data_IF_636999908242
#
_entry.id   IF_636999908242
#
_cell.length_a   1.000
_cell.length_b   1.000
_cell.length_c   1.000
_cell.angle_alpha   90.00
_cell.angle_beta   90.00
_cell.angle_gamma   90.00
#
_symmetry.space_group_name_H-M   'P 1'
#
loop_
_entity.id
_entity.type
_entity.pdbx_description
1 polymer ?
#
# COMPACT_ATOMS: atom_id res chain seq x y z
N UNK A 1 -8.70 6.71 -2.82
CA UNK A 1 -7.96 7.42 -4.08
C UNK A 1 -7.07 6.25 -4.42
N UNK A 2 -6.39 6.24 -5.43
CA UNK A 2 -5.52 4.93 -6.14
C UNK A 2 -4.14 6.18 -6.25
N UNK A 3 -3.03 5.65 -5.74
CA UNK A 3 -1.93 6.01 -5.78
C UNK A 3 -1.23 4.98 -6.67
N UNK A 4 0.14 6.60 -7.47
CA UNK A 4 1.17 5.05 -8.16
C UNK A 4 2.08 4.80 -7.11
N UNK A 5 2.73 3.37 -7.26
CA UNK A 5 3.78 3.01 -6.73
C UNK A 5 4.88 3.31 -6.77
N UNK A 6 6.11 3.53 -6.00
CA UNK A 6 6.97 4.59 -5.54
C UNK A 6 8.15 3.85 -6.57
N UNK A 7 8.26 2.55 -6.59
CA UNK A 7 9.49 1.80 -7.03
C UNK A 7 9.21 1.50 -8.58
N UNK A 8 7.20 1.22 -8.41
CA UNK A 8 7.56 0.75 -10.44
C UNK A 8 7.15 2.06 -11.25
N UNK A 9 6.80 3.39 -10.11
CA UNK A 9 7.05 4.66 -10.53
C UNK A 9 8.61 5.05 -11.02
N UNK A 10 9.92 4.85 -10.53
CA UNK A 10 11.23 5.03 -10.70
C UNK A 10 11.70 4.12 -11.41
N UNK A 11 11.25 3.29 -11.72
CA UNK A 11 11.71 1.79 -12.48
C UNK A 11 10.87 2.75 -13.83
N UNK A 12 10.04 2.97 -14.36
CA UNK A 12 9.20 3.29 -15.66
C UNK A 12 9.98 4.62 -16.18
N UNK A 13 10.34 5.44 -14.96
CA UNK A 13 10.92 6.82 -15.26
C UNK A 13 12.49 6.43 -15.80
N UNK A 14 13.23 5.65 -15.22
CA UNK A 14 14.39 5.32 -15.88
C UNK A 14 14.26 4.80 -16.83
N UNK A 15 13.48 3.62 -17.98
CA UNK A 15 12.81 3.87 -19.47
C UNK A 15 12.49 4.92 -19.92
N UNK A 16 11.99 5.43 -19.44
CA UNK A 16 11.14 7.29 -20.11
C UNK A 16 12.93 8.04 -20.37
N UNK A 17 13.43 7.82 -19.46
CA UNK A 17 14.89 8.54 -20.08
C UNK A 17 15.59 8.37 -21.05
N UNK A 18 15.67 6.57 -20.66
CA UNK A 18 16.89 5.96 -21.67
C UNK A 18 15.93 6.22 -23.05
N UNK A 19 14.54 5.68 -23.34
CA UNK A 19 14.12 6.04 -24.54
C UNK A 19 13.67 7.56 -25.33
N UNK A 20 13.80 8.50 -24.44
CA UNK A 20 13.87 9.70 -24.78
C UNK A 20 12.23 10.15 -25.32
N UNK A 21 11.50 9.15 -25.27
CA UNK A 21 10.04 8.99 -26.25
C UNK A 21 9.14 10.12 -25.00
N UNK A 22 7.92 10.99 -25.79
CA UNK A 22 7.07 11.15 -25.15
C UNK A 22 5.91 9.85 -24.65
N UNK A 23 5.33 9.92 -23.77
CA UNK A 23 4.23 9.14 -23.38
C UNK A 23 2.73 9.65 -22.74
N UNK A 24 1.90 9.01 -23.22
CA UNK A 24 0.50 9.60 -22.79
C UNK A 24 0.04 9.47 -21.41
N UNK A 25 -0.38 10.69 -20.59
CA UNK A 25 -0.04 10.75 -19.17
C UNK A 25 -1.35 9.28 -18.65
N UNK A 26 -2.79 9.63 -19.52
CA UNK A 26 -3.63 8.37 -19.24
C UNK A 26 -3.01 7.01 -19.05
N UNK A 27 -2.27 6.75 -20.41
CA UNK A 27 -2.20 5.63 -20.55
C UNK A 27 -1.48 4.81 -19.17
N UNK A 28 -0.26 5.90 -19.23
CA UNK A 28 0.37 5.45 -17.97
C UNK A 28 -0.21 5.38 -16.88
N UNK A 29 -1.10 6.63 -16.59
CA UNK A 29 -2.12 5.59 -15.40
C UNK A 29 -3.15 4.65 -15.04
N UNK A 30 -3.48 4.33 -16.83
CA UNK A 30 -4.14 2.58 -17.26
C UNK A 30 -3.61 1.66 -16.86
N UNK A 31 -1.96 1.89 -17.50
CA UNK A 31 -1.39 0.43 -17.07
C UNK A 31 -0.62 0.61 -15.53
N UNK A 32 -0.46 1.41 -14.93
CA UNK A 32 -0.36 1.58 -13.53
C UNK A 32 -2.04 0.62 -12.88
N UNK A 33 -3.38 1.05 -13.04
CA UNK A 33 -4.17 0.43 -12.48
C UNK A 33 -4.65 -0.94 -12.46
N UNK A 34 -4.17 -1.17 -14.02
CA UNK A 34 -4.32 -2.66 -14.35
C UNK A 34 -3.71 -4.15 -13.43
N UNK A 35 -2.29 -3.24 -12.39
CA UNK A 35 -1.78 -4.78 -12.34
C UNK A 35 -2.06 -4.16 -10.38
N UNK A 36 -2.17 -4.84 -9.59
CA UNK A 36 -2.36 -4.48 -8.28
C UNK A 36 -0.85 -4.23 -7.42
N UNK A 37 0.17 -4.34 -8.01
CA UNK A 37 1.16 -4.45 -7.72
C UNK A 37 2.19 -3.18 -8.25
N UNK A 38 1.39 -2.51 -8.78
CA UNK A 38 1.96 -0.99 -9.71
C UNK A 38 1.07 -0.16 -8.42
N UNK A 39 -0.30 -0.06 -7.99
CA UNK A 39 -0.89 0.82 -7.19
C UNK A 39 -0.94 0.95 -5.98
N UNK A 40 -1.44 2.08 -4.74
CA UNK A 40 -1.40 2.06 -3.52
C UNK A 40 -3.00 2.53 -3.75
N UNK A 41 -3.52 2.17 -2.60
CA UNK A 41 -5.03 2.79 -2.15
C UNK A 41 -5.01 3.24 -1.15
N UNK A 42 -4.98 4.27 -0.77
CA UNK A 42 -5.39 5.22 0.04
C UNK A 42 -6.71 5.40 0.45
N UNK A 43 -6.59 4.76 1.47
CA UNK A 43 -8.26 4.78 2.59
C UNK A 43 -8.35 5.74 3.28
N UNK A 44 -9.71 6.77 3.38
CA UNK A 44 -9.68 7.53 4.12
C UNK A 44 -10.61 7.94 4.96
N UNK A 45 -10.98 8.10 6.31
CA UNK A 45 -12.69 8.46 6.67
C UNK A 45 -13.34 9.64 6.73
N UNK A 46 -14.09 10.16 6.34
CA UNK A 46 -15.16 10.66 6.78
C UNK A 46 -14.49 12.31 7.16
N UNK A 47 -14.50 13.39 7.06
CA UNK A 47 -14.56 14.22 8.22
C UNK A 47 -15.72 13.74 9.47
N UNK A 48 -15.82 14.16 10.61
CA UNK A 48 -16.71 13.85 11.82
C UNK A 48 -17.38 15.12 11.52
N UNK A 49 -18.87 14.97 12.17
CA UNK A 49 -19.98 15.89 12.37
C UNK A 49 -19.31 16.86 13.80
N UNK A 50 -19.69 18.39 13.56
CA UNK A 50 -19.98 18.84 14.77
C UNK A 50 -19.69 17.85 16.19
N UNK A 51 -18.40 18.18 16.82
CA UNK A 51 -19.07 16.96 18.21
C UNK A 51 -18.80 15.90 18.13
N UNK A 52 -18.68 15.00 16.97
CA UNK A 52 -18.40 13.78 16.74
C UNK A 52 -16.56 13.45 17.40
N UNK A 53 -16.97 12.35 17.55
CA UNK A 53 -14.88 11.59 17.60
C UNK A 53 -14.46 11.26 16.34
N UNK A 54 -13.80 11.50 15.77
CA UNK A 54 -12.97 11.42 14.71
C UNK A 54 -12.80 9.66 14.21
N UNK A 55 -13.23 9.50 13.79
CA UNK A 55 -13.20 7.45 13.25
C UNK A 55 -11.84 7.14 12.73
N UNK A 56 -11.56 6.12 13.12
CA UNK A 56 -10.24 5.99 12.26
C UNK A 56 -10.36 4.47 11.71
N UNK A 57 -9.10 4.08 11.19
CA UNK A 57 -8.72 2.83 10.60
C UNK A 57 -7.95 1.95 11.15
N UNK A 58 -8.23 0.83 11.69
CA UNK A 58 -6.67 -0.15 12.02
C UNK A 58 -6.27 -0.35 11.11
N UNK A 59 -4.61 -0.38 11.16
CA UNK A 59 -4.08 -0.91 9.98
C UNK A 59 -2.58 -2.13 10.67
N UNK A 60 -2.62 -3.25 10.19
CA UNK A 60 -1.71 -3.77 10.65
C UNK A 60 -0.80 -3.58 9.93
N UNK A 61 0.53 -3.45 10.85
CA UNK A 61 1.61 -3.19 10.09
C UNK A 61 2.66 -4.11 9.45
N UNK A 62 2.59 -5.52 9.44
CA UNK A 62 2.90 -6.54 8.79
C UNK A 62 3.27 -6.97 7.78
N UNK A 63 1.17 -6.75 7.04
CA UNK A 63 0.87 -7.08 6.21
C UNK A 63 0.02 -5.60 5.32
N UNK A 64 -0.25 -4.43 5.80
CA UNK A 64 -0.36 -3.24 5.71
C UNK A 64 -2.04 -3.30 5.51
N UNK A 65 -2.81 -4.57 5.68
CA UNK A 65 -3.74 -5.31 5.69
C UNK A 65 -4.88 -4.05 6.54
N UNK A 66 -6.28 -3.64 6.22
CA UNK A 66 -6.71 -2.36 7.11
C UNK A 66 -8.05 -2.87 7.87
N UNK A 67 -8.62 -2.75 8.95
CA UNK A 67 -9.84 -3.18 9.33
C UNK A 67 -10.76 -1.59 10.07
N UNK A 68 -11.76 -2.16 10.14
CA UNK A 68 -12.38 -0.79 10.67
C UNK A 68 -12.71 -1.19 12.46
N UNK A 69 -12.66 -2.27 12.11
CA UNK A 69 -12.82 -2.33 14.21
C UNK A 69 -11.32 -3.13 14.70
N UNK A 70 -10.73 -2.92 15.73
CA UNK A 70 -9.67 -2.88 16.33
C UNK A 70 -9.58 -4.55 16.34
N UNK A 71 -10.90 -4.90 17.01
CA UNK A 71 -10.66 -6.28 17.80
C UNK A 71 -10.74 -7.20 16.05
N UNK A 72 -10.87 -7.32 15.30
CA UNK A 72 -11.02 -8.30 14.14
C UNK A 72 -9.05 -7.79 13.42
N UNK A 73 -8.48 -6.19 13.63
CA UNK A 73 -6.91 -6.26 13.39
C UNK A 73 -6.15 -7.32 14.08
N UNK A 74 -6.71 -7.18 15.34
CA UNK A 74 -6.00 -8.03 16.49
C UNK A 74 -6.12 -9.09 16.35
N UNK A 75 -7.24 -9.79 16.41
CA UNK A 75 -7.66 -11.43 15.46
C UNK A 75 -6.26 -11.61 14.56
N UNK A 76 -6.84 -10.92 13.54
CA UNK A 76 -5.95 -11.12 11.85
C UNK A 76 -4.50 -11.16 12.50
N UNK A 77 -3.70 -10.80 13.29
CA UNK A 77 -2.42 -10.16 13.47
C UNK A 77 -2.14 -11.63 14.14
N UNK A 78 -3.03 -12.30 15.28
CA UNK A 78 -2.87 -13.27 16.03
C UNK A 78 -2.62 -14.35 15.28
N UNK A 79 -3.88 -14.64 14.01
CA UNK A 79 -3.97 -15.54 13.31
C UNK A 79 -2.96 -15.68 12.06
N UNK A 80 -2.90 -14.86 11.43
CA UNK A 80 -1.92 -14.84 9.78
C UNK A 80 -0.49 -14.40 9.93
N UNK A 81 -0.26 -14.14 11.16
CA UNK A 81 1.08 -13.79 11.62
C UNK A 81 2.49 -14.26 12.18
N UNK A 82 1.90 -15.60 12.76
CA UNK A 82 2.63 -16.02 13.87
C UNK A 82 4.23 -16.69 13.25
N UNK A 83 3.66 -17.10 11.90
CA UNK A 83 4.94 -17.86 11.01
C UNK A 83 6.43 -16.67 11.40
N UNK A 84 5.43 -15.07 11.38
CA UNK A 84 7.01 -14.22 11.11
C UNK A 84 7.39 -13.84 12.29
N UNK A 85 7.14 -13.95 13.92
CA UNK A 85 7.53 -13.97 14.97
C UNK A 85 8.20 -15.58 15.54
N UNK A 86 7.65 -16.34 15.15
CA UNK A 86 7.93 -17.77 15.86
C UNK A 86 8.54 -18.91 14.40
N UNK A 87 9.67 -19.39 15.13
CA UNK A 87 9.86 -20.42 14.18
C UNK A 87 8.79 -21.89 14.82
N UNK A 88 8.30 -22.54 13.48
CA UNK A 88 6.97 -23.63 13.89
C UNK A 88 7.49 -24.70 13.28
N UNK A 89 8.10 -25.56 14.47
CA UNK A 89 8.54 -26.99 14.37
C UNK A 89 7.39 -27.98 14.49
N UNK A 90 6.90 -29.31 13.86
CA UNK A 90 6.59 -30.81 14.15
C UNK A 90 7.81 -31.20 14.91
N UNK A 91 7.07 -31.26 16.08
CA UNK A 91 8.31 -32.55 16.81
C UNK A 91 7.49 -34.19 17.29
N UNK A 92 7.67 -34.59 17.27
CA UNK A 92 7.19 -35.79 17.37
C UNK A 92 7.84 -36.26 19.01
N UNK A 93 6.48 -36.56 19.38
CA UNK A 93 6.72 -36.80 21.07
C UNK A 93 6.20 -38.11 21.26
N UNK A 94 6.77 -39.04 22.01
CA UNK A 94 6.21 -40.07 22.81
C UNK A 94 4.54 -40.06 22.96
N UNK A 95 3.78 -40.95 22.26
CA UNK A 95 2.55 -40.95 22.49
C UNK A 95 1.79 -41.40 23.89
N UNK A 96 0.69 -40.91 24.10
CA UNK A 96 0.26 -40.84 25.36
C UNK A 96 0.10 -41.93 26.61
N UNK A 97 0.49 -42.00 27.61
CA UNK A 97 1.03 -43.35 28.68
C UNK A 97 -0.22 -43.24 29.06
N UNK A 98 -0.70 -44.56 28.72
CA UNK A 98 -2.15 -44.95 29.58
C UNK A 98 -2.88 -45.97 29.07
N UNK A 99 -3.68 -47.03 29.57
CA UNK A 99 -4.55 -47.54 29.04
C UNK A 99 -5.90 -47.27 28.81
N UNK A 100 -5.88 -46.50 27.28
CA UNK A 100 -7.12 -46.11 26.88
C UNK A 100 -8.25 -47.11 26.16
N UNK A 101 -9.45 -47.33 26.71
CA UNK A 101 -10.11 -48.57 26.23
C UNK A 101 -11.42 -47.81 25.20
N UNK A 102 -11.45 -46.58 25.10
CA UNK A 102 -12.32 -45.82 24.24
C UNK A 102 -11.98 -44.71 23.74
N UNK A 103 -12.07 -43.96 22.79
CA UNK A 103 -12.08 -42.59 21.92
C UNK A 103 -13.04 -42.04 21.80
N UNK A 104 -13.56 -40.57 21.85
CA UNK A 104 -14.67 -39.82 21.27
C UNK A 104 -13.92 -39.46 19.99
N UNK A 105 -15.11 -39.46 19.44
CA UNK A 105 -15.48 -39.07 18.09
C UNK A 105 -16.35 -38.03 17.84
N UNK A 106 -16.05 -36.82 17.12
CA UNK A 106 -16.88 -35.85 16.30
C UNK A 106 -18.02 -36.85 15.60
N UNK A 107 -19.48 -36.95 15.74
CA UNK A 107 -20.84 -37.52 14.52
C UNK A 107 -20.44 -36.16 13.57
N UNK A 108 -19.78 -35.25 13.44
CA UNK A 108 -20.10 -34.42 12.25
C UNK A 108 -18.81 -34.50 11.38
N UNK A 109 -17.65 -34.29 11.67
CA UNK A 109 -16.48 -34.54 10.80
C UNK A 109 -15.93 -36.03 10.75
N UNK A 110 -16.55 -36.78 11.77
CA UNK A 110 -15.59 -38.22 12.48
C UNK A 110 -14.26 -37.78 12.77
N UNK A 111 -13.57 -36.73 13.02
CA UNK A 111 -12.64 -36.74 13.54
C UNK A 111 -12.52 -36.71 15.04
N UNK A 112 -11.07 -37.47 15.80
CA UNK A 112 -11.27 -38.29 16.87
C UNK A 112 -10.82 -37.23 17.96
N UNK A 113 -10.94 -36.69 18.89
CA UNK A 113 -11.04 -36.05 20.44
C UNK A 113 -9.99 -36.15 21.53
N UNK A 114 -10.64 -38.09 21.08
CA UNK A 114 -9.04 -38.38 22.49
C UNK A 114 -10.16 -39.30 23.10
N UNK A 115 -9.44 -39.62 24.80
CA UNK A 115 -10.98 -40.48 25.36
C UNK A 115 -11.12 -39.73 26.21
N UNK A 116 -12.53 -39.54 27.22
CA UNK A 116 -12.62 -38.88 27.80
C UNK A 116 -12.27 -38.66 29.20
N UNK A 117 -10.89 -39.81 29.21
CA UNK A 117 -9.78 -39.45 30.94
C UNK A 117 -8.88 -39.04 30.73
N UNK A 118 -8.42 -38.78 29.11
CA UNK A 118 -7.16 -37.76 28.81
C UNK A 118 -6.94 -36.06 28.81
N UNK A 119 -6.28 -35.50 29.79
CA UNK A 119 -6.58 -34.40 30.23
C UNK A 119 -6.85 -33.50 28.60
N UNK A 120 -5.99 -33.08 27.51
CA UNK A 120 -6.54 -33.10 26.63
C UNK A 120 -7.58 -32.82 26.03
N UNK A 121 -8.49 -33.40 26.15
CA UNK A 121 -9.96 -34.09 25.67
C UNK A 121 -10.91 -32.80 26.08
N UNK A 122 -10.99 -32.30 26.87
CA UNK A 122 -11.51 -30.82 26.89
C UNK A 122 -11.36 -29.55 26.27
N UNK A 123 -10.29 -29.50 25.82
CA UNK A 123 -9.55 -28.44 25.18
C UNK A 123 -9.71 -28.61 23.68
N UNK A 124 -9.43 -30.13 22.88
CA UNK A 124 -9.61 -30.55 22.20
C UNK A 124 -11.34 -30.22 21.44
N UNK A 125 -11.93 -30.59 22.36
CA UNK A 125 -13.53 -30.42 21.92
C UNK A 125 -13.59 -28.89 21.62
N UNK A 126 -12.73 -27.48 22.67
CA UNK A 126 -12.87 -26.12 22.43
C UNK A 126 -12.30 -25.94 21.14
N UNK A 127 -11.48 -26.04 20.96
CA UNK A 127 -10.99 -26.24 19.54
C UNK A 127 -11.60 -26.35 18.37
N UNK A 128 -11.84 -27.63 18.38
CA UNK A 128 -12.63 -28.32 16.84
C UNK A 128 -13.98 -27.36 17.19
N UNK A 129 -14.61 -27.26 18.03
CA UNK A 129 -15.92 -26.35 17.78
C UNK A 129 -15.78 -24.44 17.83
N UNK A 130 -14.58 -24.20 18.21
CA UNK A 130 -14.13 -22.90 17.82
C UNK A 130 -13.58 -22.69 16.64
N UNK A 131 -13.03 -23.34 16.08
CA UNK A 131 -12.95 -23.56 14.43
C UNK A 131 -13.85 -24.00 13.64
N UNK A 132 -14.81 -24.81 13.81
CA UNK A 132 -15.25 -25.26 12.75
C UNK A 132 -16.51 -25.45 13.01
N UNK A 133 -17.30 -25.26 14.02
CA UNK A 133 -18.87 -25.43 14.94
C UNK A 133 -19.00 -24.40 15.68
N UNK A 134 -18.57 -23.21 15.02
CA UNK A 134 -18.90 -21.61 16.46
C UNK A 134 -20.56 -21.31 15.75
N UNK A 135 -21.30 -21.70 14.53
CA UNK A 135 -22.50 -21.62 14.28
C UNK A 135 -23.53 -22.90 15.14
N UNK A 136 -23.21 -23.46 15.84
CA UNK A 136 -24.18 -23.81 16.48
C UNK A 136 -23.54 -23.47 18.13
N UNK A 137 -24.86 -23.99 19.12
CA UNK A 137 -24.07 -23.90 20.96
C UNK A 137 -23.35 -24.83 21.21
N UNK A 138 -22.49 -24.64 21.96
CA UNK A 138 -21.65 -25.80 22.54
C UNK A 138 -22.43 -26.90 22.98
N UNK A 139 -23.36 -27.10 23.64
CA UNK A 139 -24.22 -28.06 23.92
C UNK A 139 -24.70 -28.87 22.38
N UNK A 140 -24.95 -28.27 21.96
CA UNK A 140 -25.58 -29.35 20.62
C UNK A 140 -24.10 -29.59 20.08
N UNK A 141 -23.48 -29.30 20.18
CA UNK A 141 -22.19 -29.56 19.80
C UNK A 141 -21.38 -30.91 20.64
N UNK A 142 -22.14 -30.97 21.92
CA UNK A 142 -21.37 -31.65 23.06
C UNK A 142 -22.24 -33.02 22.70
N UNK A 143 -23.62 -32.70 22.45
CA UNK A 143 -24.44 -33.81 21.95
C UNK A 143 -24.23 -34.67 20.84
N UNK A 144 -23.74 -33.97 20.06
CA UNK A 144 -22.95 -35.22 18.53
C UNK A 144 -21.61 -35.85 18.90
N UNK A 145 -21.43 -35.98 20.15
CA UNK A 145 -20.01 -36.23 20.10
C UNK A 145 -20.34 -38.23 20.75
N UNK A 146 -19.39 -38.80 19.96
CA UNK A 146 -19.71 -39.95 19.99
C UNK A 146 -18.90 -40.66 20.32
N UNK A 147 -19.06 -42.04 21.59
CA UNK A 147 -17.77 -42.60 22.37
C UNK A 147 -17.75 -43.61 21.70
N UNK A 148 -16.62 -43.99 20.97
CA UNK A 148 -16.67 -45.41 20.29
C UNK A 148 -15.26 -46.13 20.79
N UNK A 149 -15.74 -47.87 21.04
CA UNK A 149 -15.07 -48.50 21.91
C UNK A 149 -13.81 -49.52 20.45
N UNK A 150 -13.09 -48.73 19.80
CA UNK A 150 -12.39 -49.29 18.77
C UNK A 150 -10.76 -49.11 18.99
N UNK A 151 -10.29 -50.62 19.23
CA UNK A 151 -8.63 -50.07 19.35
C UNK A 151 -7.70 -49.48 18.35
N UNK A 152 -8.18 -49.87 17.01
CA UNK A 152 -7.56 -49.02 16.19
C UNK A 152 -7.68 -47.91 15.70
N UNK A 153 -9.20 -47.09 16.09
CA UNK A 153 -9.64 -45.53 16.47
C UNK A 153 -8.29 -44.70 17.56
N UNK A 154 -8.22 -45.87 18.85
CA UNK A 154 -7.51 -45.39 20.12
C UNK A 154 -6.31 -45.56 19.57
N UNK A 155 -5.60 -45.88 18.68
CA UNK A 155 -4.72 -46.53 18.35
C UNK A 155 -3.61 -45.13 17.05
N UNK A 156 -5.24 -45.00 16.20
CA UNK A 156 -5.06 -43.66 15.67
C UNK A 156 -5.11 -42.53 15.77
N UNK A 157 -5.88 -42.58 17.12
CA UNK A 157 -5.81 -41.01 17.94
C UNK A 157 -4.59 -40.88 18.53
N UNK A 158 -3.76 -42.07 18.86
CA UNK A 158 -2.22 -42.27 19.83
C UNK A 158 -1.55 -41.57 18.96
N UNK A 159 -1.52 -41.65 17.36
CA UNK A 159 -0.57 -41.30 16.43
C UNK A 159 -0.77 -40.23 16.11
N UNK A 160 -2.14 -39.32 15.99
CA UNK A 160 -2.52 -37.86 15.84
C UNK A 160 -2.03 -37.57 17.13
N UNK A 161 -1.66 -37.48 18.53
CA UNK A 161 -1.15 -37.06 19.47
C UNK A 161 0.29 -37.34 19.40
N UNK A 162 1.13 -37.76 18.72
CA UNK A 162 2.35 -37.73 18.67
C UNK A 162 3.16 -36.55 18.12
N UNK A 163 1.97 -35.80 16.78
CA UNK A 163 3.12 -34.90 16.36
C UNK A 163 2.44 -33.39 17.02
N UNK A 164 3.42 -32.64 17.85
CA UNK A 164 2.92 -31.71 18.44
C UNK A 164 3.77 -30.21 17.66
N UNK A 165 3.47 -29.57 17.30
CA UNK A 165 3.58 -28.38 16.99
C UNK A 165 4.00 -27.63 17.89
N UNK A 166 5.63 -26.99 17.95
CA UNK A 166 5.94 -26.27 18.37
C UNK A 166 6.36 -25.00 18.02
N UNK A 167 5.87 -23.55 18.88
CA UNK A 167 6.58 -22.36 18.41
C UNK A 167 7.69 -21.64 19.52
N UNK A 168 9.09 -21.83 18.44
CA UNK A 168 10.40 -21.04 19.23
C UNK A 168 10.18 -19.36 18.81
N UNK A 169 10.86 -18.53 19.80
CA UNK A 169 10.98 -17.34 19.05
C UNK A 169 12.11 -17.33 18.41
N UNK A 170 11.87 -16.67 16.79
CA UNK A 170 12.98 -16.19 15.90
C UNK A 170 13.87 -15.10 16.74
N UNK A 171 13.67 -14.46 17.39
CA UNK A 171 14.09 -13.43 18.41
C UNK A 171 14.17 -13.58 20.18
N UNK A 172 14.57 -14.04 20.39
CA UNK A 172 14.59 -14.32 21.77
C UNK A 172 14.98 -12.87 22.28
N UNK A 173 14.51 -12.85 23.49
CA UNK A 173 15.33 -11.63 24.71
C UNK A 173 16.46 -11.67 25.01
N UNK A 174 17.51 -11.00 24.51
CA UNK A 174 18.84 -11.19 25.07
C UNK A 174 19.35 -11.98 26.51
N UNK A 175 20.19 -12.81 26.17
CA UNK A 175 20.65 -14.01 27.31
C UNK A 175 19.22 -14.65 27.48
N UNK A 176 18.35 -15.34 26.90
CA UNK A 176 17.44 -16.26 26.79
C UNK A 176 17.31 -17.28 25.78
N UNK A 177 17.52 -18.44 25.81
CA UNK A 177 17.22 -19.41 24.97
C UNK A 177 15.45 -19.28 24.66
N UNK A 178 15.72 -20.10 23.40
CA UNK A 178 14.26 -19.42 22.86
C UNK A 178 13.33 -20.69 23.16
N UNK A 179 12.37 -20.70 24.26
CA UNK A 179 11.53 -21.47 25.24
C UNK A 179 10.35 -22.01 24.12
N UNK A 180 10.29 -23.58 24.00
CA UNK A 180 9.52 -24.17 23.50
C UNK A 180 7.88 -23.72 23.52
N UNK A 181 7.36 -23.22 22.87
CA UNK A 181 6.00 -22.63 22.87
C UNK A 181 4.78 -23.19 23.09
N UNK A 182 3.32 -23.50 23.37
CA UNK A 182 2.67 -23.96 22.38
C UNK A 182 1.85 -23.03 21.58
N UNK A 183 0.79 -23.30 20.88
CA UNK A 183 0.01 -22.16 20.33
C UNK A 183 -0.74 -21.22 20.89
N UNK A 184 -1.46 -21.92 22.00
CA UNK A 184 -2.02 -20.72 22.97
C UNK A 184 -0.97 -19.95 23.48
N UNK A 185 0.33 -20.23 24.12
CA UNK A 185 0.94 -19.09 24.73
C UNK A 185 1.66 -18.40 23.55
N UNK A 186 2.02 -19.09 22.52
CA UNK A 186 2.56 -17.93 21.27
C UNK A 186 1.67 -16.64 20.82
N UNK A 187 0.23 -17.63 20.70
CA UNK A 187 -1.02 -16.60 20.38
C UNK A 187 -0.93 -15.95 21.82
N UNK A 188 -0.97 -15.50 22.56
CA UNK A 188 -0.87 -14.91 23.80
C UNK A 188 0.59 -13.67 23.99
N UNK A 189 1.57 -14.53 24.12
CA UNK A 189 2.60 -13.89 23.32
C UNK A 189 2.21 -12.81 22.62
N UNK A 190 1.56 -13.02 21.70
CA UNK A 190 0.92 -12.14 20.72
C UNK A 190 0.44 -10.81 20.38
N UNK A 191 -0.55 -11.47 21.54
CA UNK A 191 -1.29 -10.56 22.07
C UNK A 191 -1.26 -9.59 23.10
N UNK A 192 0.19 -9.88 23.64
CA UNK A 192 0.84 -9.35 24.26
C UNK A 192 1.78 -8.11 23.87
N UNK A 193 2.02 -7.97 22.67
CA UNK A 193 2.91 -7.07 21.77
C UNK A 193 2.33 -6.34 20.47
N UNK A 194 0.84 -6.30 20.91
CA UNK A 194 -0.05 -6.57 19.45
C UNK A 194 -0.47 -4.78 19.21
N UNK A 195 -0.07 -4.05 20.07
CA UNK A 195 -0.02 -2.66 20.13
C UNK A 195 1.17 -1.79 19.68
N UNK A 196 2.24 -2.66 18.87
CA UNK A 196 3.48 -2.34 18.38
C UNK A 196 3.04 -2.72 16.82
N UNK A 197 2.13 -4.02 16.60
CA UNK A 197 1.69 -4.92 14.91
C UNK A 197 0.58 -3.83 14.60
N UNK A 198 0.06 -2.37 15.48
CA UNK A 198 -1.11 -2.06 14.90
C UNK A 198 -0.97 -0.79 14.87
N UNK A 199 -1.35 0.25 13.68
CA UNK A 199 -1.49 1.38 13.43
C UNK A 199 -3.16 1.74 13.46
N UNK A 200 -3.70 2.85 14.85
CA UNK A 200 -5.05 3.52 14.33
C UNK A 200 -4.31 4.88 13.63
N UNK A 201 -5.52 5.29 12.31
CA UNK A 201 -5.21 6.32 12.04
C UNK A 201 -6.64 6.58 11.00
N UNK A 202 -6.76 7.77 10.88
CA UNK A 202 -8.03 8.25 9.73
C UNK A 202 -8.00 8.46 8.84
N UNK A 203 -6.91 7.61 7.89
CA UNK A 203 -6.25 7.72 7.07
C UNK A 203 -5.00 6.23 6.80
N UNK A 204 -5.39 5.52 5.56
CA UNK A 204 -3.95 4.49 5.86
C UNK A 204 -3.59 4.31 4.33
N UNK A 205 -2.59 4.28 3.91
CA UNK A 205 -2.48 3.68 2.57
C UNK A 205 -2.20 2.09 2.40
N UNK A 206 -3.00 1.32 1.82
CA UNK A 206 -2.66 0.00 1.41
C UNK A 206 -2.16 -0.62 -0.36
N UNK A 207 -1.53 -1.55 -0.34
CA UNK A 207 -0.82 -2.20 -1.53
C UNK A 207 -2.24 -2.51 -2.44
N UNK A 208 -1.85 -2.36 -3.44
CA UNK A 208 -3.03 -2.64 -4.75
C UNK A 208 -3.42 -4.44 -4.59
N UNK A 209 -3.35 -5.71 -4.24
CA UNK A 209 -3.03 -6.69 -3.31
C UNK A 209 -3.83 -6.61 -2.67
N UNK A 210 -3.04 -6.19 -1.25
CA UNK A 210 -3.97 -6.52 -0.37
C UNK A 210 -5.54 -5.50 0.21
N UNK A 211 -5.41 -3.97 -0.77
CA UNK A 211 -7.05 -3.41 -0.97
C UNK A 211 -7.91 -4.33 -1.67
N UNK A 212 -7.66 -5.36 -2.03
CA UNK A 212 -8.42 -6.20 -3.17
C UNK A 212 -8.99 -7.73 -1.93
N UNK A 213 -8.06 -7.77 -1.18
CA UNK A 213 -8.90 -8.89 0.33
C UNK A 213 -9.13 -8.07 1.71
N UNK A 214 -10.21 -7.76 1.68
CA UNK A 214 -10.81 -6.95 3.04
C UNK A 214 -11.72 -7.74 3.05
N UNK A 215 -11.78 -8.49 4.32
CA UNK A 215 -12.86 -9.29 5.09
C UNK A 215 -13.83 -8.33 5.56
N UNK A 216 -13.55 -6.83 5.96
CA UNK A 216 -15.11 -5.86 6.12
C UNK A 216 -15.89 -5.92 4.66
N UNK A 217 -17.07 -6.04 4.54
CA UNK A 217 -17.78 -5.83 3.12
C UNK A 217 -18.13 -4.37 2.86
N UNK A 218 -17.90 -3.33 3.98
CA UNK A 218 -18.25 -1.70 3.53
C UNK A 218 -16.92 -1.47 2.96
N UNK A 219 -15.41 -1.89 3.32
CA UNK A 219 -14.19 -1.65 2.79
C UNK A 219 -14.38 -2.04 0.98
N UNK A 220 -14.70 -3.72 1.25
CA UNK A 220 -14.41 -4.36 0.06
C UNK A 220 -15.38 -3.33 -1.38
N UNK A 221 -16.46 -2.91 -0.87
CA UNK A 221 -17.47 -2.37 -1.41
C UNK A 221 -16.81 -1.10 -1.71
N UNK A 222 -16.63 -0.22 -1.02
CA UNK A 222 -15.95 0.98 -1.03
C UNK A 222 -14.57 1.09 -2.20
N UNK A 223 -13.86 0.43 -2.09
CA UNK A 223 -12.46 -0.28 -3.30
C UNK A 223 -12.84 -0.54 -4.72
N UNK A 224 -14.29 -1.24 -4.14
CA UNK A 224 -14.85 -2.00 -5.76
C UNK A 224 -15.28 -0.67 -6.41
N UNK A 225 -16.34 0.23 -5.62
CA UNK A 225 -16.90 1.16 -5.92
C UNK A 225 -15.64 2.36 -6.89
N UNK A 226 -14.62 2.56 -6.10
CA UNK A 226 -13.58 3.34 -6.21
C UNK A 226 -12.80 2.75 -7.26
N UNK A 227 -12.68 1.73 -7.43
CA UNK A 227 -11.98 0.96 -8.67
C UNK A 227 -12.85 0.64 -9.94
N UNK A 228 -14.27 0.97 -10.21
CA UNK A 228 -14.69 0.74 -10.93
C UNK A 228 -14.82 2.24 -11.45
N UNK A 229 -14.81 3.48 -10.89
CA UNK A 229 -14.33 4.90 -11.50
C UNK A 229 -13.32 4.77 -12.40
N UNK A 230 -11.98 4.62 -11.46
CA UNK A 230 -10.74 4.83 -11.97
C UNK A 230 -10.86 4.15 -13.17
N UNK A 231 -10.89 2.41 -13.19
CA UNK A 231 -11.12 2.11 -14.90
C UNK A 231 -11.77 2.44 -15.61
N UNK A 232 -12.64 3.29 -15.54
CA UNK A 232 -13.75 4.16 -16.93
C UNK A 232 -12.59 5.00 -17.26
N UNK A 233 -12.28 6.23 -16.25
CA UNK A 233 -10.66 7.26 -16.69
C UNK A 233 -9.96 7.27 -15.24
N UNK A 234 -8.92 6.61 -15.46
CA UNK A 234 -7.97 6.84 -13.99
C UNK A 234 -7.56 8.64 -13.30
N UNK A 235 -8.63 8.68 -12.96
CA UNK A 235 -8.16 10.87 -12.82
C UNK A 235 -7.30 10.88 -11.65
N UNK A 236 -7.97 9.77 -10.73
CA UNK A 236 -6.81 9.96 -9.21
C UNK A 236 -5.19 9.47 -9.35
N UNK A 237 -5.20 8.57 -10.23
CA UNK A 237 -3.50 8.12 -11.13
C UNK A 237 -3.54 9.32 -11.47
N UNK A 238 -4.12 9.55 -12.46
CA UNK A 238 -3.34 11.19 -13.72
C UNK A 238 -2.82 12.45 -12.38
N UNK A 239 -4.01 12.59 -11.24
CA UNK A 239 -3.68 13.78 -10.31
C UNK A 239 -2.43 13.47 -9.49
N UNK A 240 -2.19 12.55 -9.14
CA UNK A 240 -0.88 11.60 -8.46
C UNK A 240 0.27 11.49 -9.22
N UNK A 241 0.00 11.26 -10.37
CA UNK A 241 1.49 10.98 -11.46
C UNK A 241 1.97 12.36 -12.02
N UNK A 242 1.11 13.88 -11.89
CA UNK A 242 1.23 15.12 -12.98
C UNK A 242 2.79 15.09 -11.75
N UNK A 243 2.57 15.86 -10.30
CA UNK A 243 3.51 16.27 -9.20
C UNK A 243 4.62 15.16 -9.13
N UNK A 244 4.32 13.83 -9.22
CA UNK A 244 6.02 13.31 -9.11
C UNK A 244 6.29 12.80 -10.58
N UNK A 245 6.03 12.89 -11.34
CA UNK A 245 6.71 13.41 -12.60
C UNK A 245 7.62 14.81 -12.96
N UNK A 246 6.75 15.68 -12.14
CA UNK A 246 7.83 17.38 -11.78
C UNK A 246 8.33 16.87 -11.41
N UNK A 247 8.19 16.32 -9.86
CA UNK A 247 9.78 15.69 -9.26
C UNK A 247 10.29 15.49 -9.75
N UNK A 248 10.58 14.06 -10.45
CA UNK A 248 11.48 13.49 -11.46
C UNK A 248 12.29 14.35 -12.89
N UNK A 249 11.82 15.94 -12.54
CA UNK A 249 12.12 16.65 -13.80
C UNK A 249 12.23 16.39 -14.86
N UNK A 250 10.39 15.46 -15.41
CA UNK A 250 10.01 15.34 -16.41
C UNK A 250 9.42 16.72 -16.86
N UNK A 251 8.87 16.88 -18.21
CA UNK A 251 7.98 17.46 -18.74
C UNK A 251 7.04 17.22 -19.39
N UNK A 252 5.62 18.04 -18.69
CA UNK A 252 4.47 17.53 -19.14
C UNK A 252 3.91 18.64 -20.20
N UNK A 253 3.31 18.31 -21.32
CA UNK A 253 2.90 19.25 -22.14
C UNK A 253 1.51 18.83 -23.26
N UNK A 254 0.78 19.72 -23.69
CA UNK A 254 -0.45 19.05 -24.24
C UNK A 254 0.12 19.00 -25.95
N UNK A 255 -0.58 18.17 -26.88
CA UNK A 255 -0.07 18.26 -27.86
C UNK A 255 -1.69 18.38 -28.71
N UNK A 256 -2.42 18.03 -27.90
CA UNK A 256 -4.11 18.25 -28.56
C UNK A 256 -4.75 18.55 -26.99
N UNK A 257 -6.11 19.41 -27.20
CA UNK A 257 -6.87 19.52 -25.90
C UNK A 257 -7.06 18.75 -24.98
N UNK A 258 -7.43 17.17 -25.09
CA UNK A 258 -7.60 16.41 -24.02
C UNK A 258 -6.22 15.46 -23.76
N UNK A 259 -5.14 15.56 -24.40
CA UNK A 259 -4.60 14.69 -24.05
C UNK A 259 -3.29 15.41 -23.42
N UNK A 260 -2.94 14.82 -22.22
CA UNK A 260 -1.02 15.41 -21.81
C UNK A 260 -0.23 14.07 -21.87
N UNK A 261 0.90 14.79 -22.05
CA UNK A 261 1.96 14.11 -22.81
C UNK A 261 3.25 14.08 -21.50
N UNK A 262 3.77 13.00 -21.27
CA UNK A 262 4.93 13.22 -19.95
C UNK A 262 6.23 12.90 -21.02
N UNK A 263 7.57 13.87 -20.97
CA UNK A 263 8.54 13.23 -21.50
C UNK A 263 9.83 13.98 -20.92
N UNK A 264 10.78 12.64 -20.84
CA UNK A 264 12.08 13.47 -20.03
C UNK A 264 13.10 14.52 -20.88
N UNK A 265 13.00 14.68 -22.23
CA UNK A 265 13.45 15.86 -22.91
C UNK A 265 12.83 17.18 -22.97
N UNK A 266 12.82 18.40 -22.36
CA UNK A 266 12.59 19.83 -22.68
C UNK A 266 12.17 19.93 -24.09
N UNK A 267 10.66 20.28 -24.38
CA UNK A 267 9.99 20.31 -25.45
C UNK A 267 10.63 21.72 -26.25
N UNK A 268 11.64 22.02 -27.17
CA UNK A 268 12.19 23.36 -27.28
C UNK A 268 12.60 23.32 -28.78
N UNK A 269 11.34 24.48 -29.54
CA UNK A 269 11.47 24.77 -30.80
C UNK A 269 12.58 25.41 -31.19
N UNK A 270 13.32 25.03 -32.33
CA UNK A 270 14.41 24.94 -32.87
C UNK A 270 14.25 26.26 -34.08
N UNK A 271 14.79 27.42 -34.09
CA UNK A 271 14.99 28.34 -35.03
C UNK A 271 15.30 27.90 -36.67
N UNK A 272 14.41 27.95 -37.80
CA UNK A 272 15.08 27.53 -38.97
C UNK A 272 16.32 28.16 -39.58
N UNK A 273 15.81 29.46 -39.59
CA UNK A 273 17.15 29.98 -40.42
C UNK A 273 17.96 30.14 -39.52
N UNK A 274 18.81 29.67 -38.35
CA UNK A 274 20.00 29.42 -37.59
C UNK A 274 20.18 28.09 -37.96
N UNK A 275 19.29 27.04 -38.24
CA UNK A 275 19.36 25.47 -38.57
C UNK A 275 20.90 25.40 -39.93
N UNK A 276 21.34 23.97 -39.87
CA UNK A 276 21.96 23.54 -41.10
C UNK A 276 21.35 23.18 -41.75
N UNK A 277 21.45 22.68 -43.44
CA UNK A 277 20.47 22.84 -44.34
C UNK A 277 19.62 21.54 -44.04
N UNK A 278 20.05 20.28 -43.69
CA UNK A 278 19.95 19.07 -43.70
C UNK A 278 18.50 19.24 -42.47
N UNK A 279 18.65 19.90 -41.30
CA UNK A 279 18.14 20.51 -40.42
C UNK A 279 16.75 21.06 -40.86
N UNK A 280 16.86 21.96 -41.48
CA UNK A 280 15.68 22.90 -42.10
C UNK A 280 14.79 21.77 -42.89
N UNK A 281 15.72 20.85 -44.09
CA UNK A 281 15.04 19.93 -44.84
C UNK A 281 13.81 19.07 -43.61
N UNK A 282 14.61 18.22 -42.97
CA UNK A 282 13.85 17.73 -41.64
C UNK A 282 12.46 18.39 -40.85
N UNK A 283 12.96 19.61 -40.38
CA UNK A 283 11.65 20.72 -39.79
C UNK A 283 10.69 21.07 -40.96
N UNK A 284 10.97 21.52 -41.82
CA UNK A 284 9.64 21.64 -42.98
C UNK A 284 9.01 20.76 -43.77
N UNK A 285 9.65 19.38 -43.45
CA UNK A 285 9.35 18.05 -43.78
C UNK A 285 8.11 18.07 -42.81
N UNK A 286 8.68 17.91 -41.50
CA UNK A 286 7.59 17.49 -40.03
C UNK A 286 6.80 18.36 -40.13
N UNK A 287 6.55 20.08 -40.69
CA UNK A 287 5.83 20.94 -40.26
C UNK A 287 4.62 20.45 -40.99
N UNK A 288 4.73 19.79 -42.22
CA UNK A 288 3.84 19.63 -43.54
C UNK A 288 3.23 18.43 -43.08
N UNK A 289 4.09 17.70 -42.81
CA UNK A 289 3.79 15.91 -42.47
C UNK A 289 3.80 15.89 -40.92
N UNK A 290 2.88 16.12 -40.12
CA UNK A 290 2.87 15.62 -38.43
C UNK A 290 2.69 14.51 -38.06
N UNK A 291 3.06 13.36 -37.44
CA UNK A 291 2.30 11.79 -37.00
C UNK A 291 3.45 11.05 -38.06
N UNK A 292 4.72 11.39 -39.40
CA UNK A 292 4.85 10.37 -39.33
C UNK A 292 6.04 9.48 -38.75
N UNK A 293 6.39 8.17 -39.07
CA UNK A 293 7.49 7.44 -38.59
C UNK A 293 8.64 8.11 -38.77
N UNK A 294 10.31 7.54 -37.92
CA UNK A 294 11.57 7.88 -38.62
C UNK A 294 11.88 7.12 -39.92
N UNK A 295 11.40 6.50 -40.48
CA UNK A 295 11.10 5.38 -41.59
C UNK A 295 10.80 6.16 -42.57
N UNK A 296 9.70 7.20 -42.44
CA UNK A 296 9.24 7.50 -43.38
C UNK A 296 9.76 8.91 -43.42
N UNK A 297 10.35 9.30 -43.14
CA UNK A 297 11.21 10.70 -43.16
C UNK A 297 12.52 10.38 -44.13
N UNK A 298 12.87 9.53 -43.60
CA UNK A 298 14.14 8.60 -44.35
C UNK A 298 13.78 8.60 -45.68
N UNK A 299 12.51 7.47 -45.85
CA UNK A 299 11.83 6.97 -47.56
C UNK A 299 11.66 8.78 -47.79
N UNK A 300 11.35 9.24 -47.57
CA UNK A 300 10.38 10.39 -48.34
C UNK A 300 11.52 11.58 -48.67
N UNK A 301 12.22 11.89 -47.59
CA UNK A 301 13.62 12.74 -47.92
C UNK A 301 14.49 12.65 -48.54
N UNK A 302 15.09 11.05 -48.65
CA UNK A 302 15.96 10.20 -49.55
C UNK A 302 15.38 9.12 -50.06
N UNK A 303 14.08 9.07 -50.75
CA UNK A 303 13.53 8.08 -51.81
C UNK A 303 14.85 7.09 -52.05
N UNK A 304 14.83 5.86 -51.94
CA UNK A 304 15.95 4.65 -52.95
C UNK A 304 17.15 4.56 -51.93
N UNK A 305 17.70 5.24 -51.07
CA UNK A 305 18.66 5.58 -50.57
C UNK A 305 18.54 4.28 -49.33
N UNK A 306 19.43 3.71 -49.50
CA UNK A 306 20.09 2.20 -48.32
C UNK A 306 20.10 2.83 -46.93
N UNK A 307 19.25 2.56 -45.91
CA UNK A 307 19.92 2.97 -44.69
C UNK A 307 20.96 3.12 -44.35
N UNK A 308 21.86 2.33 -45.29
CA UNK A 308 23.74 2.33 -44.38
C UNK A 308 24.42 3.02 -45.24
N UNK A 309 23.74 4.07 -46.21
CA UNK A 309 24.76 4.82 -47.05
C UNK A 309 24.61 6.38 -46.07
N UNK A 310 25.91 6.82 -46.33
CA UNK A 310 26.04 7.70 -45.52
C UNK A 310 25.48 9.14 -45.13
N UNK A 311 24.77 9.24 -46.66
CA UNK A 311 23.10 10.43 -46.89
C UNK A 311 22.41 10.08 -45.71
N UNK A 312 22.00 8.59 -45.61
CA UNK A 312 20.93 8.23 -44.87
C UNK A 312 21.11 8.41 -43.10
N UNK A 313 22.57 7.75 -43.18
CA UNK A 313 23.25 8.11 -41.71
C UNK A 313 23.15 9.83 -41.28
N UNK A 314 23.36 10.42 -42.12
CA UNK A 314 23.58 11.70 -41.64
C UNK A 314 22.32 12.32 -41.76
N UNK A 315 20.95 12.24 -42.10
CA UNK A 315 19.85 12.47 -41.83
C UNK A 315 19.27 11.90 -40.47
N UNK A 316 19.31 10.65 -40.16
CA UNK A 316 19.20 9.73 -38.92
C UNK A 316 19.78 10.46 -38.25
N UNK A 317 20.79 10.94 -38.31
CA UNK A 317 21.53 11.31 -37.13
C UNK A 317 21.48 12.48 -36.57
N UNK A 318 21.09 13.87 -37.56
CA UNK A 318 20.36 15.18 -36.94
C UNK A 318 19.22 14.87 -36.46
N UNK A 319 18.38 13.99 -36.93
CA UNK A 319 16.72 13.94 -36.45
C UNK A 319 17.11 13.28 -35.53
N UNK A 320 18.15 12.17 -34.83
CA UNK A 320 18.29 11.62 -33.59
C UNK A 320 19.08 12.47 -32.34
N UNK A 321 19.52 13.66 -32.76
CA UNK A 321 20.13 14.70 -32.43
C UNK A 321 18.84 15.65 -31.76
N UNK A 322 18.19 16.09 -32.69
CA UNK A 322 16.99 16.90 -32.81
C UNK A 322 15.75 16.22 -31.47
N UNK A 323 15.69 15.27 -31.36
CA UNK A 323 15.22 14.23 -30.27
C UNK A 323 15.83 14.47 -29.38
N UNK A 324 17.11 14.24 -29.59
CA UNK A 324 17.96 14.68 -27.69
C UNK A 324 17.79 16.10 -27.28
N UNK A 325 17.68 16.61 -28.18
CA UNK A 325 17.29 18.11 -27.58
C UNK A 325 16.20 18.65 -27.59
N UNK A 326 15.56 18.03 -27.86
CA UNK A 326 13.88 18.17 -27.54
C UNK A 326 13.12 19.26 -29.37
N UNK A 327 13.87 19.34 -29.82
CA UNK A 327 13.50 20.44 -31.47
C UNK A 327 12.77 19.27 -32.24
N UNK A 328 12.76 17.77 -32.11
CA UNK A 328 11.59 16.85 -32.39
C UNK A 328 10.94 15.89 -31.14
N UNK A 329 9.73 15.99 -31.09
CA UNK A 329 9.28 14.97 -30.29
C UNK A 329 9.09 13.60 -30.72
N UNK A 330 9.84 12.59 -30.26
CA UNK A 330 9.20 11.28 -30.58
C UNK A 330 8.10 10.69 -29.83
N UNK A 331 6.89 9.98 -30.03
CA UNK A 331 5.87 9.61 -29.52
C UNK A 331 6.48 8.00 -28.87
N UNK A 332 5.73 7.75 -27.85
CA UNK A 332 5.65 6.25 -27.95
C UNK A 332 5.64 5.31 -28.96
N UNK A 333 4.90 5.77 -29.79
CA UNK A 333 4.17 5.03 -31.00
C UNK A 333 5.60 5.34 -32.04
N UNK A 334 6.33 5.78 -31.81
CA UNK A 334 7.91 6.33 -32.93
C UNK A 334 7.25 7.29 -33.82
N UNK A 335 6.02 7.84 -33.77
CA UNK A 335 5.56 9.20 -34.50
C UNK A 335 6.25 10.63 -33.87
N UNK A 336 6.28 11.30 -35.33
CA UNK A 336 7.31 12.84 -35.01
C UNK A 336 6.15 13.44 -34.61
N UNK A 337 6.22 14.72 -34.18
CA UNK A 337 6.28 15.98 -34.06
C UNK A 337 6.82 17.17 -33.67
N UNK A 338 6.73 18.15 -34.40
CA UNK A 338 7.66 19.65 -33.75
C UNK A 338 7.01 20.01 -32.52
N UNK A 339 7.75 20.46 -31.58
CA UNK A 339 7.29 21.33 -29.97
C UNK A 339 6.57 22.48 -30.80
N UNK A 340 5.21 22.36 -30.50
CA UNK A 340 4.49 23.82 -30.86
C UNK A 340 5.30 24.71 -29.57
N UNK A 341 5.70 25.79 -29.80
CA UNK A 341 6.03 27.19 -29.24
C UNK A 341 4.48 27.45 -28.59
N UNK A 342 4.72 27.96 -27.23
CA UNK A 342 3.87 29.06 -26.53
C UNK A 342 3.58 29.90 -27.30
N UNK A 343 2.80 30.00 -28.42
CA UNK A 343 2.03 31.23 -28.79
C UNK A 343 1.79 32.67 -27.72
N UNK A 344 2.54 33.26 -27.54
CA UNK A 344 2.06 34.26 -26.16
C UNK A 344 0.53 34.43 -26.53
N UNK A 345 -0.31 34.22 -25.51
CA UNK A 345 -1.78 34.59 -25.50
C UNK A 345 -1.86 36.04 -25.28
N UNK A 346 -1.82 37.10 -26.72
CA UNK A 346 -2.36 38.21 -26.57
C UNK A 346 -2.77 38.98 -25.49
N UNK A 347 -2.67 39.74 -24.66
CA UNK A 347 -3.15 40.05 -23.18
C UNK A 347 -4.29 41.05 -24.21
N UNK A 348 -5.40 40.33 -23.62
CA UNK A 348 -6.54 41.49 -23.93
C UNK A 348 -6.68 42.37 -22.72
N UNK A 349 -6.18 43.79 -23.21
CA UNK A 349 -6.00 44.87 -22.33
C UNK A 349 -7.70 45.29 -21.44
N UNK A 350 -8.17 44.53 -20.32
CA UNK A 350 -9.02 44.96 -19.92
C UNK A 350 -9.68 46.49 -19.52
N UNK A 351 -10.09 46.99 -20.14
CA UNK A 351 -10.79 47.98 -20.53
C UNK A 351 -12.25 48.09 -19.49
N UNK A 352 -12.18 48.89 -17.93
CA UNK A 352 -12.77 48.91 -17.34
C UNK A 352 -13.76 49.65 -17.55
N UNK A 353 -15.51 49.20 -17.28
CA UNK A 353 -16.84 49.99 -17.18
C UNK A 353 -17.05 49.94 -15.77
N UNK A 354 -18.09 50.54 -15.45
CA UNK A 354 -18.81 49.95 -14.50
C UNK A 354 -19.98 49.75 -14.09
N UNK A 355 -20.74 49.19 -13.37
CA UNK A 355 -22.04 48.85 -12.68
C UNK A 355 -22.80 49.95 -12.91
N UNK A 356 -24.13 49.82 -13.41
CA UNK A 356 -25.09 50.15 -11.54
C UNK A 356 -26.23 49.22 -11.74
N UNK A 357 -26.98 49.19 -10.71
CA UNK A 357 -28.31 48.15 -10.22
C UNK A 357 -29.57 48.51 -11.10
N UNK A 358 -30.51 48.29 -10.74
CA UNK A 358 -31.27 46.77 -9.95
C UNK A 358 -32.22 45.99 -10.76
N UNK A 359 -33.07 45.57 -10.27
CA UNK A 359 -34.42 44.82 -10.78
C UNK A 359 -35.93 45.92 -10.35
N UNK A 360 -37.11 44.98 -10.53
CA UNK A 360 -37.33 43.62 -10.79
C UNK A 360 -38.79 43.44 -11.47
N UNK A 361 -38.97 42.08 -11.82
CA UNK A 361 -40.45 41.24 -12.18
C UNK A 361 -40.46 41.84 -13.72
N UNK A 362 -41.44 40.88 -14.97
CA UNK A 362 -42.00 39.48 -14.44
C UNK A 362 -42.03 38.52 -14.96
N UNK A 363 -42.75 37.28 -14.80
CA UNK A 363 -43.17 36.21 -15.57
C UNK A 363 -43.18 35.80 -17.03
N UNK A 364 -42.46 34.94 -17.80
CA UNK A 364 -43.67 33.32 -18.13
C UNK A 364 -42.30 32.54 -18.72
N UNK A 365 -42.45 30.92 -18.94
CA UNK A 365 -42.44 30.34 -19.86
C UNK A 365 -41.41 29.75 -20.77
N UNK A 366 -41.30 28.92 -20.59
CA UNK A 366 -40.47 27.10 -21.64
C UNK A 366 -39.38 27.22 -22.31
N UNK A 367 -38.50 26.46 -21.95
CA UNK A 367 -38.43 25.18 -23.19
C UNK A 367 -36.56 25.35 -23.56
N UNK A 368 -36.08 24.05 -22.92
CA UNK A 368 -35.22 23.28 -23.66
C UNK A 368 -33.26 23.05 -23.42
N UNK A 369 -32.74 22.17 -23.37
CA UNK A 369 -31.69 22.05 -23.78
C UNK A 369 -30.26 21.82 -22.84
N UNK A 370 -29.57 21.34 -22.60
CA UNK A 370 -27.68 20.83 -22.82
C UNK A 370 -27.58 21.24 -20.74
N UNK A 371 -26.17 20.52 -20.80
CA UNK A 371 -25.45 20.26 -19.73
C UNK A 371 -24.59 20.94 -19.79
N UNK A 372 -23.84 21.61 -18.08
CA UNK A 372 -23.17 22.59 -17.97
C UNK A 372 -22.51 21.70 -16.50
N UNK A 373 -21.46 21.28 -16.68
CA UNK A 373 -19.96 20.83 -15.35
C UNK A 373 -19.93 21.93 -14.43
N UNK A 374 -20.19 21.92 -13.39
CA UNK A 374 -19.78 22.96 -12.24
C UNK A 374 -18.45 23.10 -12.24
N UNK A 375 -17.64 24.11 -12.09
CA UNK A 375 -16.38 23.96 -12.05
C UNK A 375 -16.30 24.37 -10.37
N UNK A 376 -15.19 24.04 -10.52
CA UNK A 376 -14.50 24.04 -9.09
C UNK A 376 -13.68 25.35 -9.08
N UNK A 377 -14.13 26.56 -8.08
CA UNK A 377 -12.75 27.28 -7.56
C UNK A 377 -11.36 26.44 -6.67
N UNK A 378 -10.03 27.53 -7.55
CA UNK A 378 -9.17 27.46 -7.04
C UNK A 378 -9.04 28.86 -6.50
N UNK A 379 -8.65 29.46 -5.28
CA UNK A 379 -7.54 28.95 -5.21
C UNK A 379 -7.14 28.81 -3.43
N UNK A 380 -5.81 27.80 -2.90
CA UNK A 380 -5.30 28.20 -1.80
C UNK A 380 -4.06 27.82 -1.38
N UNK A 381 -3.34 28.45 -1.64
CA UNK A 381 -1.76 28.62 -1.36
C UNK A 381 -1.59 27.90 -0.43
N UNK A 382 -0.59 26.74 -0.14
CA UNK A 382 -0.09 25.89 1.04
C UNK A 382 1.01 26.07 1.06
N UNK A 383 2.32 26.90 1.73
CA UNK A 383 3.59 26.84 1.97
C UNK A 383 4.16 25.78 2.43
N UNK A 384 5.03 25.14 1.95
CA UNK A 384 5.55 23.58 2.21
C UNK A 384 6.51 24.35 3.22
N UNK A 385 6.32 24.09 4.47
CA UNK A 385 7.56 24.11 5.86
C UNK A 385 8.17 22.69 6.02
N UNK A 386 9.62 22.34 5.25
CA UNK A 386 10.08 21.48 5.62
C UNK A 386 10.59 21.28 6.84
N UNK A 387 9.91 20.28 7.90
CA UNK A 387 10.74 20.44 8.99
C UNK A 387 11.53 19.11 9.18
N UNK A 388 12.67 19.53 9.52
CA UNK A 388 14.17 18.21 9.46
C UNK A 388 13.72 18.28 11.32
N UNK A 389 13.16 16.80 11.58
CA UNK A 389 13.11 16.58 13.26
C UNK A 389 14.77 15.95 13.53
N UNK A 390 15.80 16.35 13.74
CA UNK A 390 16.78 16.43 14.89
C UNK A 390 16.32 15.60 16.32
N UNK A 391 16.79 15.14 17.07
CA UNK A 391 16.37 14.79 18.03
C UNK A 391 16.11 15.41 19.12
N UNK A 392 15.19 15.32 20.10
CA UNK A 392 14.93 16.27 21.31
C UNK A 392 16.24 15.97 22.36
N UNK A 393 16.63 17.21 23.33
CA UNK A 393 18.01 16.67 24.27
C UNK A 393 17.43 16.17 25.03
N UNK A 394 18.71 15.41 26.00
CA UNK A 394 18.36 15.02 27.33
C UNK A 394 17.85 16.37 28.66
N UNK A 395 16.70 15.77 29.80
CA UNK A 395 16.84 16.89 30.73
C UNK A 395 17.06 15.91 31.41
N UNK A 396 18.31 16.47 32.54
CA UNK A 396 18.84 15.96 33.71
C UNK A 396 18.23 16.02 34.72
N UNK A 397 18.78 14.53 35.40
CA UNK A 397 18.47 14.68 36.51
C UNK A 397 18.63 15.51 37.95
N UNK A 398 18.02 16.13 38.64
CA UNK A 398 19.16 16.36 40.12
C UNK A 398 19.32 15.67 40.74
N UNK A 399 20.43 14.86 40.78
CA UNK A 399 20.56 14.12 42.11
C UNK A 399 21.99 14.58 42.62
N UNK A 400 21.73 15.41 43.87
CA UNK A 400 22.85 15.47 45.30
C UNK A 400 22.45 14.91 45.82
N UNK A 401 23.10 14.53 47.15
CA UNK A 401 22.96 13.50 48.36
C UNK A 401 23.34 14.02 49.78
N UNK A 402 23.75 13.63 50.53
CA UNK A 402 22.70 13.41 52.12
C UNK A 402 23.52 14.21 52.88
N UNK A 403 22.81 14.51 54.03
CA UNK A 403 23.01 14.98 55.06
C UNK A 403 22.43 14.16 56.93
N UNK A 404 23.98 14.08 57.41
CA UNK A 404 23.49 12.27 58.40
C UNK A 404 24.14 12.67 59.81
N UNK A 405 23.54 13.56 60.46
CA UNK A 405 23.98 13.25 61.84
C UNK A 405 22.29 13.13 62.49
N UNK A 406 22.30 12.27 63.99
CA UNK A 406 23.02 11.91 65.23
C UNK A 406 21.96 13.25 66.15
N UNK A 407 21.69 12.79 66.94
CA UNK A 407 21.66 12.39 68.03
C UNK A 407 20.78 11.79 68.70
N UNK A 408 20.82 10.76 69.64
CA UNK A 408 19.87 10.05 70.33
C UNK A 408 18.63 9.64 70.90
N UNK A 409 17.83 9.19 71.47
CA UNK A 409 18.53 8.03 73.04
C UNK A 409 17.94 6.79 73.13
N UNK A 410 18.27 5.46 73.66
CA UNK A 410 17.80 4.48 74.66
C UNK A 410 16.50 4.18 74.21
N UNK A 411 16.68 2.61 74.54
CA UNK A 411 17.27 1.44 74.93
C UNK A 411 16.38 -0.24 74.76
N UNK A 412 17.07 -0.64 75.11
CA UNK A 412 16.72 -1.91 75.27
C UNK A 412 17.03 -3.60 74.40
N UNK A 413 18.48 -4.35 74.34
CA UNK A 413 18.99 -5.74 74.23
C UNK A 413 18.30 -6.38 75.59
N UNK A 414 18.68 -7.89 75.35
CA UNK A 414 18.36 -8.62 74.35
C UNK A 414 17.98 -10.46 74.71
N UNK A 415 17.76 -10.72 73.59
CA UNK A 415 17.78 -12.46 74.07
C UNK A 415 18.21 -12.93 72.23
N UNK A 416 19.36 -14.28 71.74
CA UNK A 416 19.72 -15.06 72.89
C UNK A 416 18.84 -16.03 72.38
N UNK A 417 19.05 -17.63 71.83
CA UNK A 417 19.79 -18.52 71.74
C UNK A 417 20.41 -18.93 70.52
N UNK A 418 20.90 -18.93 69.64
CA UNK A 418 22.11 -19.97 69.00
C UNK A 418 21.58 -21.11 68.23
N UNK A 419 22.70 -21.84 68.22
CA UNK A 419 22.60 -22.54 66.86
C UNK A 419 23.57 -23.70 67.41
N UNK A 420 23.47 -24.80 66.46
CA UNK A 420 24.62 -26.15 66.54
C UNK A 420 23.80 -27.57 66.89
N UNK A 421 23.95 -28.74 67.00
CA UNK A 421 24.94 -29.18 66.65
C UNK A 421 24.02 -30.58 65.25
N UNK A 422 24.96 -30.67 64.75
CA UNK A 422 24.83 -31.83 63.90
C UNK A 422 25.08 -33.16 64.80
N UNK A 423 25.37 -34.52 64.19
CA UNK A 423 25.34 -35.47 63.40
C UNK A 423 23.96 -36.43 63.19
#
# INVERSE_FOLDING_TARGET
MFLPDRERLNLLAQDFRASRRAYPLLEIASRFLAHPDRYLVKLEMPLPAEGEARQTLCQCLECRRVFRHRHNAEAHVVRDHLDKFFEIEETEVEPPAGNFAVVARCGLSGELLGPPNHHGYNERIQELWSSRYAHMSKADYLARLHTVRDEALVEQWKESERKKTIFRLKQPPEGEEAAELTRAQAEEWMRSKIKGMLRESPRCIVPGAQSRQFDDEALRAAVSFAWQKESRFPLTLVMALQPAFRQMRFYLFKVNVRETFVTAVPPSPVEIDSATQVVREILSYLEANPGITRQQVLANLRPGADPESAGAAELLLHLSNLVAHGGVIEFFDGTLALPRGRRARPSVTTVAKAAPEAKPAEEEAEATVEAELVEAPQDAEVQTNEALAEPPPEEALPADEPDAAAEESATGSPEAEQAEDAP
#
